data_IF_531739872838
#
_entry.id   IF_531739872838
#
_cell.length_a   1.000
_cell.length_b   1.000
_cell.length_c   1.000
_cell.angle_alpha   90.00
_cell.angle_beta   90.00
_cell.angle_gamma   90.00
#
_symmetry.space_group_name_H-M   'P 1'
#
loop_
_entity.id
_entity.type
_entity.pdbx_description
1 polymer ?
#
# COMPACT_ATOMS: atom_id res chain seq x y z
N UNK A 1 22.14 -6.77 -17.21
CA UNK A 1 21.97 -6.52 -16.36
C UNK A 1 22.31 -6.04 -15.63
N UNK A 2 22.56 -5.89 -15.70
CA UNK A 2 22.60 -6.04 -14.78
C UNK A 2 22.16 -4.69 -13.97
N UNK A 3 21.48 -4.41 -14.71
CA UNK A 3 21.66 -3.23 -13.46
C UNK A 3 21.28 -3.27 -12.29
N UNK A 4 21.91 -2.28 -11.71
CA UNK A 4 22.25 -2.18 -10.35
C UNK A 4 20.70 -2.77 -9.84
N UNK A 5 20.79 -3.41 -8.88
CA UNK A 5 19.51 -3.79 -8.25
C UNK A 5 18.49 -2.37 -7.57
N UNK A 6 17.52 -2.19 -8.04
CA UNK A 6 16.44 -1.59 -7.87
C UNK A 6 15.78 -2.01 -6.98
N UNK A 7 15.64 -1.42 -5.63
CA UNK A 7 14.94 -2.11 -4.65
C UNK A 7 13.55 -1.63 -4.67
N UNK A 8 12.75 -2.44 -4.31
CA UNK A 8 11.00 -2.54 -4.74
C UNK A 8 10.85 -0.81 -4.08
N UNK A 9 11.78 0.02 -2.96
CA UNK A 9 11.33 1.19 -2.60
C UNK A 9 11.47 2.32 -3.76
N UNK A 10 12.48 1.86 -5.18
CA UNK A 10 12.87 2.56 -5.98
C UNK A 10 11.79 2.93 -7.07
N UNK A 11 10.99 1.91 -7.19
CA UNK A 11 10.12 1.91 -7.85
C UNK A 11 8.35 1.45 -7.88
N UNK A 12 7.61 1.64 -8.71
CA UNK A 12 6.24 1.66 -8.22
C UNK A 12 5.45 0.18 -9.10
N UNK A 13 5.55 -0.70 -7.64
CA UNK A 13 4.99 -2.18 -7.85
C UNK A 13 3.72 -2.10 -8.01
N UNK A 14 2.91 -2.56 -9.28
CA UNK A 14 1.41 -2.66 -9.13
C UNK A 14 0.93 -3.56 -8.23
N UNK A 15 -0.06 -3.72 -7.72
CA UNK A 15 -0.56 -4.22 -6.83
C UNK A 15 -1.31 -5.93 -6.68
N UNK A 16 -2.42 -5.41 -8.41
CA UNK A 16 -3.27 -6.14 -8.20
C UNK A 16 -4.71 -5.83 -8.30
N UNK A 17 -5.58 -6.20 -8.12
CA UNK A 17 -6.87 -5.79 -7.89
C UNK A 17 -7.69 -5.62 -6.38
N UNK A 18 -8.03 -4.98 -6.01
CA UNK A 18 -8.52 -4.95 -4.31
C UNK A 18 -7.18 -5.20 -3.46
N UNK A 19 -6.21 -4.73 -3.43
CA UNK A 19 -4.92 -4.90 -2.43
C UNK A 19 -5.23 -4.98 -1.14
N UNK A 20 -5.92 -3.64 -0.82
CA UNK A 20 -6.06 -3.37 0.72
C UNK A 20 -7.47 -4.28 0.73
N UNK A 21 -7.23 -4.71 2.35
CA UNK A 21 -8.04 -6.05 3.33
C UNK A 21 -8.31 -4.75 4.16
N UNK A 22 -9.42 -4.25 4.18
CA UNK A 22 -9.86 -3.35 5.47
C UNK A 22 -10.86 -4.04 6.59
N UNK A 23 -10.98 -3.75 7.51
CA UNK A 23 -11.38 -4.25 8.64
C UNK A 23 -12.36 -2.85 9.28
N UNK A 24 -13.88 -2.88 9.43
CA UNK A 24 -14.53 -1.88 9.91
C UNK A 24 -13.63 -1.28 11.51
N UNK A 25 -13.80 -0.46 12.21
CA UNK A 25 -13.64 0.30 12.94
C UNK A 25 -12.09 -0.12 13.18
N UNK A 26 -11.06 -0.35 12.03
CA UNK A 26 -9.96 -0.84 12.96
C UNK A 26 -9.12 0.01 11.64
N UNK A 27 -7.88 0.65 12.11
CA UNK A 27 -7.04 1.60 11.13
C UNK A 27 -5.80 0.84 10.68
N UNK A 28 -5.47 -0.38 10.87
CA UNK A 28 -4.91 -1.28 10.68
C UNK A 28 -5.36 -2.10 9.42
N UNK A 29 -4.71 -1.43 8.13
CA UNK A 29 -5.06 -1.97 6.91
C UNK A 29 -3.89 -2.92 6.09
N UNK A 30 -4.31 -4.35 5.54
CA UNK A 30 -3.27 -5.51 5.18
C UNK A 30 -3.56 -5.13 3.75
N UNK A 31 -2.07 -5.01 3.45
CA UNK A 31 -1.93 -5.18 1.78
C UNK A 31 -1.28 -6.21 1.48
N UNK A 32 -1.67 -6.87 0.10
CA UNK A 32 -0.94 -8.02 -0.82
C UNK A 32 -0.43 -7.63 -1.31
N UNK A 33 0.61 -7.66 -1.73
CA UNK A 33 1.79 -7.06 -2.47
C UNK A 33 2.67 -8.27 -3.13
N UNK A 34 2.41 -9.55 -3.87
CA UNK A 34 2.99 -10.99 -3.80
C UNK A 34 4.26 -10.39 -4.21
N UNK A 35 5.39 -11.61 -2.98
CA UNK A 35 6.80 -11.33 -3.52
C UNK A 35 7.31 -9.19 -3.20
N UNK A 36 6.71 -8.36 -2.15
CA UNK A 36 7.20 -7.29 -2.04
C UNK A 36 8.49 -7.17 -1.30
N UNK A 37 9.40 -8.05 -0.83
CA UNK A 37 10.43 -8.02 -0.89
C UNK A 37 10.72 -6.59 0.23
N UNK A 38 9.68 -6.54 1.15
CA UNK A 38 10.39 -4.98 1.57
C UNK A 38 10.34 -5.06 3.24
N UNK A 39 11.01 -4.10 4.30
CA UNK A 39 11.34 -4.79 5.59
C UNK A 39 10.40 -3.85 6.51
N UNK A 40 10.02 -4.31 7.21
CA UNK A 40 8.93 -3.91 8.33
C UNK A 40 9.60 -2.59 8.79
N UNK A 41 9.69 -1.36 8.80
CA UNK A 41 9.75 0.38 9.09
C UNK A 41 10.31 0.68 7.53
N UNK A 42 10.07 0.11 6.85
CA UNK A 42 9.71 0.43 5.15
C UNK A 42 8.71 1.53 5.19
N UNK A 43 9.03 2.90 4.11
CA UNK A 43 7.80 3.81 3.89
C UNK A 43 7.34 3.20 2.77
N UNK A 44 6.28 3.05 2.54
CA UNK A 44 5.42 3.29 1.09
C UNK A 44 4.71 4.17 0.96
N UNK A 45 4.38 4.67 -0.55
CA UNK A 45 3.04 5.64 -0.58
C UNK A 45 2.78 4.68 -2.10
N UNK A 46 1.34 4.60 -1.74
CA UNK A 46 -0.14 3.82 -2.83
C UNK A 46 -0.34 5.24 -3.76
N UNK A 47 -0.50 4.65 -4.68
CA UNK A 47 -0.56 5.54 -5.82
C UNK A 47 -2.02 4.84 -6.62
N UNK A 48 -3.00 5.50 -7.37
CA UNK A 48 -3.61 5.24 -8.49
C UNK A 48 -5.02 4.40 -7.64
N UNK A 49 -5.39 4.83 -6.26
CA UNK A 49 -6.32 4.02 -5.34
C UNK A 49 -7.53 4.64 -6.55
N UNK A 50 -8.19 3.84 -6.05
CA UNK A 50 -9.90 4.19 -6.56
C UNK A 50 -10.48 3.99 -5.66
N UNK A 51 -11.84 4.95 -5.62
CA UNK A 51 -13.01 5.06 -4.72
C UNK A 51 -12.83 6.04 -3.53
N UNK A 52 -13.47 4.58 -2.51
CA UNK A 52 -13.38 5.03 -0.89
C UNK A 52 -13.26 3.72 -0.60
N UNK A 53 -12.04 3.10 -0.48
CA UNK A 53 -12.19 1.49 0.32
C UNK A 53 -12.14 1.74 1.72
N UNK A 54 -13.66 1.19 1.91
CA UNK A 54 -13.67 0.92 3.71
C UNK A 54 -14.04 2.34 4.31
N UNK A 55 -14.74 2.93 3.11
CA UNK A 55 -15.94 4.24 3.58
C UNK A 55 -14.68 5.62 3.32
N UNK A 56 -13.43 5.43 3.09
CA UNK A 56 -12.17 6.03 3.36
C UNK A 56 -11.77 6.63 2.08
N UNK A 57 -12.14 7.86 1.96
CA UNK A 57 -11.61 8.48 0.60
C UNK A 57 -10.08 7.90 0.30
N UNK A 58 -10.15 7.86 -1.13
CA UNK A 58 -8.89 7.31 -1.77
C UNK A 58 -7.45 8.16 -1.35
N UNK A 59 -7.61 9.53 -1.27
CA UNK A 59 -6.91 10.28 -0.95
C UNK A 59 -5.83 10.30 0.43
N UNK A 60 -6.77 9.65 1.19
CA UNK A 60 -6.01 9.10 2.41
C UNK A 60 -4.99 8.18 2.11
N UNK A 61 -5.36 7.28 1.55
CA UNK A 61 -4.43 5.93 1.31
C UNK A 61 -3.67 6.52 0.24
N UNK A 62 -3.42 7.79 -0.55
CA UNK A 62 -2.54 8.02 -1.27
C UNK A 62 -1.72 9.40 -0.67
N UNK A 63 -1.56 9.07 1.03
CA UNK A 63 -0.91 9.76 2.02
C UNK A 63 0.52 10.63 0.97
N UNK A 64 1.14 11.26 0.53
CA UNK A 64 2.43 11.64 0.24
C UNK A 64 3.10 11.86 0.82
N UNK A 65 2.97 11.63 2.09
CA UNK A 65 4.40 10.91 3.03
C UNK A 65 4.20 9.84 3.02
N UNK A 66 3.53 8.81 2.49
CA UNK A 66 3.91 7.84 2.77
C UNK A 66 3.41 7.09 4.19
N UNK A 67 3.53 5.96 4.43
CA UNK A 67 3.49 5.20 5.36
C UNK A 67 4.21 4.10 5.58
N UNK A 68 4.37 4.17 7.09
CA UNK A 68 5.21 2.98 7.68
C UNK A 68 4.72 1.52 7.89
N UNK A 69 5.23 0.66 7.32
CA UNK A 69 4.97 -0.56 7.08
C UNK A 69 5.22 -1.71 8.38
N UNK A 70 4.73 -2.56 8.49
CA UNK A 70 5.08 -4.16 9.39
C UNK A 70 4.56 -4.89 8.22
N UNK A 71 5.54 -5.75 7.98
CA UNK A 71 5.84 -7.14 7.33
C UNK A 71 5.53 -8.12 7.73
N UNK A 72 3.95 -9.25 7.08
CA UNK A 72 3.64 -10.13 8.74
C UNK A 72 4.19 -11.33 7.31
N UNK A 73 4.03 -11.24 6.06
CA UNK A 73 4.49 -12.60 5.86
C UNK A 73 5.00 -11.68 4.44
N UNK A 74 5.82 -12.89 3.02
CA UNK A 74 6.57 -12.23 1.78
C UNK A 74 5.44 -11.71 0.95
N UNK A 75 4.34 -11.87 1.15
CA UNK A 75 3.09 -11.14 0.12
C UNK A 75 2.37 -10.34 0.73
N UNK A 76 2.54 -10.34 1.99
CA UNK A 76 1.47 -9.23 3.07
C UNK A 76 2.47 -8.40 4.14
N UNK A 77 1.62 -7.16 4.25
CA UNK A 77 2.45 -5.97 4.92
C UNK A 77 1.12 -4.90 5.37
N UNK A 78 1.16 -4.84 6.39
CA UNK A 78 0.29 -3.85 7.27
C UNK A 78 0.35 -2.06 7.51
N UNK A 79 -0.26 -1.35 7.44
CA UNK A 79 0.28 -0.39 8.02
C UNK A 79 -1.22 0.33 8.17
N UNK A 80 -1.15 1.69 9.21
CA UNK A 80 -1.99 2.73 10.04
C UNK A 80 -2.76 3.67 8.91
N UNK A 81 -3.82 3.41 8.70
CA UNK A 81 -4.30 4.83 7.52
C UNK A 81 -4.41 5.73 8.88
N UNK A 82 -4.53 6.20 9.72
CA UNK A 82 -4.84 7.04 10.59
C UNK A 82 -6.28 7.73 10.39
N UNK A 83 -7.36 7.19 9.85
CA UNK A 83 -8.27 6.92 9.14
C UNK A 83 -9.67 6.11 10.04
N UNK A 84 -10.44 5.46 10.87
CA UNK A 84 -11.37 4.86 10.91
C UNK A 84 -11.88 4.21 9.95
N UNK A 85 -11.43 3.07 9.27
CA UNK A 85 -13.03 2.80 8.36
C UNK A 85 -14.42 2.13 8.46
N UNK A 86 -15.47 2.49 8.27
CA UNK A 86 -16.84 2.13 8.47
C UNK A 86 -17.39 0.89 7.76
N UNK A 87 -16.30 0.39 6.92
CA UNK A 87 -17.04 -0.82 6.40
C UNK A 87 -16.04 -1.93 5.98
N UNK A 88 -15.89 -3.48 7.02
CA UNK A 88 -14.96 -4.36 6.38
C UNK A 88 -14.88 -4.62 5.12
N UNK A 89 -14.51 -4.56 3.71
CA UNK A 89 -14.10 -4.84 2.54
C UNK A 89 -12.33 -5.09 2.08
N UNK A 90 -12.65 -5.39 1.01
CA UNK A 90 -11.15 -5.32 0.28
C UNK A 90 -11.48 -4.35 -1.02
N UNK A 91 -10.61 -3.51 -1.15
CA UNK A 91 -10.76 -2.06 -2.08
C UNK A 91 -9.53 -1.86 -2.69
N UNK A 92 -9.21 -0.78 -3.19
CA UNK A 92 -8.45 -0.01 -4.07
C UNK A 92 -8.08 -0.18 -5.41
N UNK A 93 -9.58 -1.29 -5.94
CA UNK A 93 -9.81 -1.21 -7.45
C UNK A 93 -7.63 -1.82 -8.22
N UNK A 94 -8.23 -2.10 -9.28
CA UNK A 94 -6.87 -2.46 -10.11
C UNK A 94 -5.60 -1.88 -10.70
N UNK A 95 -5.23 -0.59 -9.85
CA UNK A 95 -4.65 -0.04 -10.36
C UNK A 95 -3.64 0.84 -9.36
N UNK A 96 -3.85 -0.06 -7.90
CA UNK A 96 -2.82 0.54 -7.06
C UNK A 96 -1.70 0.06 -7.15
N UNK A 97 -0.35 1.32 -7.42
CA UNK A 97 0.96 0.71 -7.07
C UNK A 97 1.74 1.48 -5.45
N UNK A 98 2.51 0.28 -5.69
CA UNK A 98 3.12 0.75 -4.11
C UNK A 98 4.60 1.36 -4.33
N UNK A 99 5.04 2.33 -4.06
CA UNK A 99 6.77 2.50 -4.34
C UNK A 99 6.95 3.89 -3.17
N UNK A 100 8.20 4.38 -3.58
CA UNK A 100 8.53 5.37 -2.64
C UNK A 100 7.61 6.64 -2.60
N UNK A 101 7.98 7.57 -1.88
CA UNK A 101 7.21 8.63 -1.46
C UNK A 101 7.44 9.94 -2.44
N UNK A 102 8.87 9.34 -3.08
CA UNK A 102 9.26 10.17 -4.66
C UNK A 102 10.09 9.13 -5.46
N UNK A 103 9.38 9.33 -6.11
CA UNK A 103 9.49 8.62 -7.59
C UNK A 103 10.72 9.26 -8.48
N UNK A 104 12.04 8.62 -8.93
CA UNK A 104 13.05 9.41 -9.41
C UNK A 104 12.80 9.33 -10.91
N UNK A 105 12.83 10.06 -11.71
CA UNK A 105 12.82 10.23 -13.10
C UNK A 105 13.97 9.28 -13.68
#
# INVERSE_FOLDING_TARGET
NARPARTENEVAAMLGNNPFSITASSQTITVTEINHGRTTGDTVRFRNVQGSPGGVAFSTYENSSGFSITVTTTDKYTFSLGSTPSVTEEGGGPTVSAGPVSLSA
#
